data_IF_904580307437
#
_entry.id   IF_904580307437
#
_cell.length_a   1.000
_cell.length_b   1.000
_cell.length_c   1.000
_cell.angle_alpha   90.00
_cell.angle_beta   90.00
_cell.angle_gamma   90.00
#
_symmetry.space_group_name_H-M   'P 1'
#
loop_
_entity.id
_entity.type
_entity.pdbx_description
1 polymer ?
#
# COMPACT_ATOMS: atom_id res chain seq x y z
N UNK A 1 -2.39 18.99 20.79
CA UNK A 1 -2.70 17.49 20.38
C UNK A 1 -2.76 17.33 19.20
N UNK A 2 -1.83 16.96 18.06
CA UNK A 2 -2.01 17.15 16.33
C UNK A 2 -2.75 15.50 16.35
N UNK A 3 -3.37 16.19 15.25
CA UNK A 3 -4.83 15.14 14.93
C UNK A 3 -3.51 13.83 14.36
N UNK A 4 -3.59 12.95 14.40
CA UNK A 4 -3.23 12.15 13.76
C UNK A 4 -3.81 11.43 12.99
N UNK A 5 -5.04 11.33 12.63
CA UNK A 5 -6.34 10.58 12.30
C UNK A 5 -5.81 10.68 11.00
N UNK A 6 -5.38 12.00 10.10
CA UNK A 6 -4.93 12.41 9.16
C UNK A 6 -3.70 11.46 8.37
N UNK A 7 -2.93 10.99 9.69
CA UNK A 7 -2.09 9.55 9.05
C UNK A 7 -2.52 8.18 8.74
N UNK A 8 -3.47 8.33 9.37
CA UNK A 8 -4.15 6.68 8.94
C UNK A 8 -5.64 7.02 7.41
N UNK A 9 -5.92 7.85 7.35
CA UNK A 9 -6.54 8.61 6.33
C UNK A 9 -6.22 7.71 4.71
N UNK A 10 -7.43 6.48 4.62
CA UNK A 10 -7.81 5.54 3.54
C UNK A 10 -5.99 5.07 3.45
N UNK A 11 -5.25 4.58 4.50
CA UNK A 11 -4.32 3.99 4.71
C UNK A 11 -4.24 2.50 4.63
N UNK A 12 -5.84 1.74 4.60
CA UNK A 12 -5.70 0.47 4.83
C UNK A 12 -6.74 -0.18 3.35
N UNK A 13 -5.32 -0.37 2.25
CA UNK A 13 -6.37 -0.78 0.79
C UNK A 13 -6.40 -2.47 1.27
N UNK A 14 -7.80 -2.63 1.58
CA UNK A 14 -8.61 -3.88 1.19
C UNK A 14 -8.34 -4.70 0.31
N UNK A 15 -7.52 -5.78 0.81
CA UNK A 15 -6.94 -6.40 0.05
C UNK A 15 -7.15 -8.34 0.35
N UNK A 16 -8.84 -8.19 1.13
CA UNK A 16 -9.19 -10.00 1.79
C UNK A 16 -9.23 -10.66 0.92
N UNK A 17 -9.08 -10.36 -0.51
CA UNK A 17 -8.98 -11.81 -1.79
C UNK A 17 -7.39 -12.00 -2.02
N UNK A 18 -6.65 -11.41 -1.27
CA UNK A 18 -5.54 -12.03 -1.72
C UNK A 18 -5.05 -13.19 -0.31
N UNK A 19 -3.74 -13.91 -0.71
CA UNK A 19 -3.97 -14.71 1.29
C UNK A 19 -2.80 -13.36 1.74
N UNK A 20 -2.89 -14.00 3.20
CA UNK A 20 -3.26 -15.38 3.35
C UNK A 20 -4.67 -15.46 3.61
N UNK A 21 -5.56 -14.63 3.61
CA UNK A 21 -7.03 -14.53 3.66
C UNK A 21 -7.58 -15.42 2.91
N UNK A 22 -7.67 -15.28 1.44
CA UNK A 22 -8.26 -15.68 0.24
C UNK A 22 -9.57 -15.68 -0.26
N UNK A 23 -10.42 -14.41 0.70
CA UNK A 23 -11.78 -15.09 0.57
C UNK A 23 -12.49 -14.43 -0.81
N UNK A 24 -13.21 -15.49 -0.42
CA UNK A 24 -14.22 -15.55 -2.11
C UNK A 24 -14.93 -13.98 -2.07
N UNK A 25 -14.83 -13.82 -3.34
CA UNK A 25 -15.77 -12.77 -3.85
C UNK A 25 -16.71 -11.78 -2.62
N UNK A 26 -17.65 -12.78 -2.69
CA UNK A 26 -18.95 -12.48 -2.33
C UNK A 26 -18.91 -11.77 -0.27
N UNK A 27 -17.98 -12.61 0.27
CA UNK A 27 -17.55 -12.88 1.64
C UNK A 27 -16.52 -11.38 1.67
N UNK A 28 -15.73 -11.25 0.59
CA UNK A 28 -14.96 -10.27 0.94
C UNK A 28 -15.79 -8.64 0.90
N UNK A 29 -16.62 -8.64 0.03
CA UNK A 29 -17.54 -7.42 -0.56
C UNK A 29 -18.17 -7.11 0.80
N UNK A 30 -18.70 -8.27 1.28
CA UNK A 30 -19.60 -8.21 2.48
C UNK A 30 -18.91 -7.90 3.67
N UNK A 31 -17.37 -7.83 4.03
CA UNK A 31 -16.61 -7.45 4.78
C UNK A 31 -15.83 -6.27 3.95
N UNK A 32 -15.28 -5.21 3.01
CA UNK A 32 -15.44 -4.46 2.46
C UNK A 32 -16.18 -3.41 2.94
N UNK A 33 -18.08 -3.78 2.77
CA UNK A 33 -19.00 -2.61 2.89
C UNK A 33 -18.98 -2.34 4.78
N UNK A 34 -18.94 -3.30 5.84
CA UNK A 34 -19.08 -3.33 6.97
C UNK A 34 -17.99 -2.41 7.13
N UNK A 35 -16.75 -2.41 6.78
CA UNK A 35 -15.41 -1.31 7.14
C UNK A 35 -15.78 -0.14 6.97
N UNK A 36 -16.38 0.10 5.72
CA UNK A 36 -17.36 0.98 4.95
C UNK A 36 -17.79 1.86 6.10
N UNK A 37 -18.47 1.31 6.99
CA UNK A 37 -19.86 1.40 7.63
C UNK A 37 -19.48 1.67 9.42
N UNK A 38 -18.25 0.98 9.39
CA UNK A 38 -17.27 1.24 10.69
C UNK A 38 -16.99 2.52 11.24
N UNK A 39 -16.64 2.87 12.84
CA UNK A 39 -16.59 3.98 13.25
C UNK A 39 -15.05 4.89 12.81
N UNK A 40 -14.49 3.52 12.23
CA UNK A 40 -12.93 3.69 11.61
C UNK A 40 -13.05 3.85 10.16
N UNK A 41 -14.01 3.56 9.14
CA UNK A 41 -14.37 3.83 7.84
C UNK A 41 -13.56 5.03 7.23
N UNK A 42 -13.01 6.05 7.48
CA UNK A 42 -11.83 6.96 7.33
C UNK A 42 -10.51 7.06 6.85
N UNK A 43 -10.29 5.23 7.82
CA UNK A 43 -8.62 4.71 7.46
C UNK A 43 -8.95 3.99 6.46
N UNK A 44 -9.93 3.29 5.85
CA UNK A 44 -10.52 1.82 4.91
C UNK A 44 -10.11 2.84 3.41
N UNK A 45 -9.11 2.51 3.02
CA UNK A 45 -9.05 2.45 1.31
C UNK A 45 -9.75 1.82 0.44
N UNK A 46 -9.19 1.68 -0.73
CA UNK A 46 -10.16 1.08 -1.63
C UNK A 46 -10.13 -0.26 -1.88
N UNK A 47 -10.92 -0.93 -2.25
CA UNK A 47 -11.10 -2.38 -2.57
C UNK A 47 -10.15 -3.28 -2.87
N UNK A 48 -9.17 -3.86 -2.97
CA UNK A 48 -8.18 -4.57 -3.88
C UNK A 48 -8.46 -5.88 -4.85
N UNK A 49 -8.68 -5.31 -5.95
CA UNK A 49 -9.00 -6.82 -6.63
C UNK A 49 -8.00 -6.98 -8.15
N UNK A 50 -7.77 -8.40 -8.29
CA UNK A 50 -7.29 -8.25 -9.66
C UNK A 50 -8.17 -8.12 -10.84
N UNK A 51 -7.29 -7.46 -11.43
CA UNK A 51 -7.93 -6.96 -13.13
C UNK A 51 -8.89 -8.13 -13.73
N UNK A 52 -8.00 -9.16 -13.64
CA UNK A 52 -8.98 -10.63 -14.49
C UNK A 52 -10.80 -10.47 -14.12
N UNK A 53 -11.03 -10.24 -13.00
CA UNK A 53 -12.14 -9.94 -11.86
C UNK A 53 -12.75 -8.79 -11.99
N UNK A 54 -12.64 -7.94 -12.71
CA UNK A 54 -13.36 -6.47 -12.82
C UNK A 54 -14.75 -6.75 -13.34
N UNK A 55 -14.88 -7.43 -13.88
CA UNK A 55 -16.36 -7.80 -14.46
C UNK A 55 -17.20 -8.53 -13.81
N UNK A 56 -16.61 -9.66 -13.42
CA UNK A 56 -17.49 -10.55 -12.24
C UNK A 56 -17.67 -9.07 -10.82
N UNK A 57 -16.88 -8.62 -10.09
CA UNK A 57 -16.73 -7.35 -9.38
C UNK A 57 -17.96 -6.53 -9.73
N UNK A 58 -18.22 -6.58 -10.40
CA UNK A 58 -19.13 -5.21 -11.35
C UNK A 58 -20.80 -5.81 -10.84
N UNK A 59 -20.67 -7.21 -11.76
CA UNK A 59 -21.69 -7.98 -11.45
C UNK A 59 -22.44 -7.92 -10.00
N UNK A 60 -21.28 -8.31 -9.03
CA UNK A 60 -21.61 -8.57 -7.92
C UNK A 60 -22.37 -7.45 -7.03
N UNK A 61 -21.33 -6.46 -7.30
CA UNK A 61 -21.35 -5.52 -6.50
C UNK A 61 -23.01 -4.72 -6.49
N UNK A 62 -23.29 -4.72 -8.12
CA UNK A 62 -24.92 -4.80 -8.63
C UNK A 62 -25.61 -5.29 -8.18
N UNK A 63 -25.56 -6.42 -7.93
CA UNK A 63 -26.39 -7.54 -7.70
C UNK A 63 -26.79 -7.54 -6.03
N UNK A 64 -25.81 -6.47 -5.41
CA UNK A 64 -25.48 -6.28 -4.00
C UNK A 64 -26.27 -5.50 -3.71
N UNK A 65 -26.45 -4.54 -4.84
CA UNK A 65 -27.25 -3.30 -4.90
C UNK A 65 -26.27 -1.81 -4.53
N UNK A 66 -25.04 -2.08 -4.28
CA UNK A 66 -23.99 -1.59 -4.17
C UNK A 66 -23.76 -0.26 -4.85
N UNK A 67 -23.42 1.07 -4.21
CA UNK A 67 -22.65 1.89 -5.28
C UNK A 67 -21.54 1.88 -5.69
N UNK A 68 -21.08 2.72 -6.70
CA UNK A 68 -19.87 2.16 -7.36
C UNK A 68 -18.63 1.83 -6.40
N UNK A 69 -17.82 0.78 -6.71
CA UNK A 69 -16.78 0.19 -5.60
C UNK A 69 -15.59 1.05 -5.93
N UNK A 70 -15.16 2.29 -5.17
CA UNK A 70 -13.43 2.23 -5.37
C UNK A 70 -12.50 1.41 -5.45
N UNK A 71 -11.78 0.96 -6.55
CA UNK A 71 -11.08 -0.12 -6.48
C UNK A 71 -9.82 -0.05 -7.09
N UNK A 72 -8.61 -0.80 -6.33
CA UNK A 72 -7.38 -0.65 -6.77
C UNK A 72 -6.88 -2.17 -7.82
N UNK A 73 -7.02 -1.99 -8.72
CA UNK A 73 -6.58 -2.85 -9.76
C UNK A 73 -5.37 -3.84 -10.21
N UNK A 74 -5.14 -4.33 -9.76
CA UNK A 74 -3.91 -5.68 -9.63
C UNK A 74 -4.09 -6.11 -11.19
N UNK A 75 -2.99 -5.88 -11.72
CA UNK A 75 -2.80 -6.50 -13.13
C UNK A 75 -1.55 -7.61 -13.18
N UNK A 76 -2.24 -8.76 -12.51
CA UNK A 76 -0.89 -9.65 -12.16
C UNK A 76 -0.41 -10.17 -13.22
N UNK A 77 -0.97 -10.61 -14.60
CA UNK A 77 -0.35 -11.18 -15.47
C UNK A 77 0.82 -10.07 -16.21
N UNK A 78 0.83 -8.92 -15.64
CA UNK A 78 1.77 -7.82 -16.02
C UNK A 78 1.63 -6.71 -17.21
N UNK A 79 2.07 -6.12 -17.83
CA UNK A 79 2.01 -4.87 -18.62
C UNK A 79 1.36 -5.33 -20.14
N UNK A 80 1.44 -6.44 -20.50
CA UNK A 80 0.71 -7.10 -21.79
C UNK A 80 -1.15 -6.88 -22.03
N UNK A 81 -1.73 -6.87 -20.71
CA UNK A 81 -3.02 -6.93 -20.36
C UNK A 81 -3.51 -5.67 -20.26
N UNK A 82 -2.51 -4.50 -19.85
CA UNK A 82 -3.04 -3.21 -20.29
C UNK A 82 -4.01 -2.69 -21.06
N UNK A 83 -3.45 -3.09 -22.11
CA UNK A 83 -4.48 -2.33 -23.67
C UNK A 83 -6.11 -2.54 -23.26
N UNK A 84 -5.97 -4.19 -23.34
CA UNK A 84 -7.32 -5.29 -23.05
C UNK A 84 -8.33 -4.36 -21.61
N UNK A 85 -7.42 -3.86 -20.49
CA UNK A 85 -7.95 -3.66 -19.11
C UNK A 85 -8.52 -2.15 -19.92
N UNK A 86 -7.89 -1.19 -20.43
CA UNK A 86 -8.31 0.18 -20.24
C UNK A 86 -9.45 -0.35 -21.57
N UNK A 87 -9.87 -0.92 -22.94
CA UNK A 87 -10.75 -1.03 -23.28
C UNK A 87 -11.98 -1.41 -22.28
N UNK A 88 -12.19 -2.56 -21.37
CA UNK A 88 -13.00 -3.24 -20.61
C UNK A 88 -13.45 -1.99 -19.63
N UNK A 89 -12.65 -1.10 -18.91
CA UNK A 89 -12.96 -0.18 -18.27
C UNK A 89 -13.81 0.69 -18.23
N UNK A 90 -13.65 1.20 -19.57
CA UNK A 90 -15.05 2.04 -20.23
C UNK A 90 -16.10 1.35 -20.33
N UNK A 91 -16.61 0.04 -20.08
CA UNK A 91 -17.74 -0.73 -19.65
C UNK A 91 -18.10 -0.57 -18.28
N UNK A 92 -17.63 -0.34 -17.44
CA UNK A 92 -17.97 -0.55 -16.08
C UNK A 92 -18.17 0.64 -14.77
N UNK A 93 -19.43 0.68 -15.11
CA UNK A 93 -20.06 1.28 -14.15
C UNK A 93 -20.27 1.34 -12.53
N UNK A 94 -20.23 0.15 -12.02
CA UNK A 94 -20.24 -0.28 -11.09
C UNK A 94 -18.55 -0.37 -9.94
N UNK A 95 -17.92 0.16 -10.81
CA UNK A 95 -16.68 0.05 -10.30
C UNK A 95 -15.76 1.82 -10.82
N UNK A 96 -15.51 1.81 -9.72
CA UNK A 96 -14.17 3.25 -9.79
C UNK A 96 -13.03 3.04 -9.67
N UNK A 97 -12.26 3.16 -10.73
CA UNK A 97 -11.12 2.82 -10.51
C UNK A 97 -10.14 4.01 -9.56
N UNK A 98 -9.47 3.71 -8.84
CA UNK A 98 -8.66 4.42 -7.79
C UNK A 98 -7.21 4.32 -7.51
N UNK A 99 -6.65 3.17 -8.13
CA UNK A 99 -5.23 2.76 -8.37
C UNK A 99 -5.49 1.63 -9.74
N UNK A 100 -4.11 1.74 -10.55
CA UNK A 100 -3.18 0.30 -11.14
C UNK A 100 -2.43 -0.08 -10.49
N UNK A 101 -2.41 -1.51 -9.71
CA UNK A 101 -1.09 -1.96 -9.37
C UNK A 101 -0.44 -2.76 -10.64
N UNK A 102 0.55 -3.00 -10.88
CA UNK A 102 1.50 -3.84 -11.77
C UNK A 102 2.84 -4.02 -11.66
N UNK A 103 2.80 -5.40 -11.37
CA UNK A 103 4.13 -6.28 -11.32
C UNK A 103 5.25 -5.57 -12.18
N UNK A 104 6.33 -5.73 -12.40
CA UNK A 104 7.42 -5.04 -13.19
C UNK A 104 7.83 -6.33 -13.88
N UNK A 105 7.76 -7.35 -12.62
CA UNK A 105 8.61 -8.86 -13.76
C UNK A 105 9.47 -9.00 -14.41
N UNK A 106 9.42 -9.54 -15.59
CA UNK A 106 10.43 -9.86 -16.55
C UNK A 106 10.46 -8.37 -17.55
N UNK A 107 9.38 -7.54 -17.52
CA UNK A 107 9.43 -6.41 -18.47
C UNK A 107 10.43 -5.44 -17.94
N UNK A 108 11.00 -4.53 -19.32
CA UNK A 108 12.00 -3.39 -18.15
C UNK A 108 11.27 -2.35 -17.87
N UNK A 109 11.66 -1.60 -17.33
CA UNK A 109 10.96 -0.27 -17.19
C UNK A 109 10.65 0.81 -17.78
N UNK A 110 11.03 0.69 -19.49
CA UNK A 110 10.58 1.44 -19.93
C UNK A 110 9.62 1.14 -20.92
N UNK A 111 9.58 -0.14 -21.09
CA UNK A 111 8.19 -0.75 -21.33
C UNK A 111 6.60 -0.61 -20.79
N UNK A 112 7.04 -0.61 -19.14
CA UNK A 112 6.31 -0.39 -18.05
C UNK A 112 5.88 0.84 -18.15
N UNK A 113 6.87 1.69 -18.44
CA UNK A 113 6.20 3.14 -18.60
C UNK A 113 5.20 3.65 -19.52
N UNK A 114 5.96 2.97 -20.92
CA UNK A 114 5.12 3.04 -22.54
C UNK A 114 3.70 2.61 -22.24
N UNK A 115 3.94 1.13 -21.20
CA UNK A 115 2.40 0.68 -21.28
C UNK A 115 1.24 1.57 -20.40
N UNK A 116 2.30 2.26 -19.45
CA UNK A 116 1.43 2.52 -18.18
C UNK A 116 0.57 3.88 -18.45
N UNK A 117 1.51 4.34 -19.83
CA UNK A 117 1.36 6.27 -19.79
C UNK A 117 -0.17 6.69 -20.19
N UNK A 118 -0.93 5.56 -20.96
CA UNK A 118 -2.45 5.90 -21.40
C UNK A 118 -3.22 6.26 -19.65
N UNK A 119 -2.81 5.29 -18.63
CA UNK A 119 -3.38 5.26 -17.65
C UNK A 119 -3.44 6.90 -17.22
N UNK A 120 -1.85 7.19 -16.78
CA UNK A 120 -1.45 8.03 -15.93
C UNK A 120 -1.99 9.50 -16.92
N UNK A 121 -2.02 9.53 -17.93
CA UNK A 121 -2.53 10.66 -18.82
C UNK A 121 -4.12 10.91 -18.56
N UNK A 122 -4.65 9.44 -18.48
CA UNK A 122 -5.81 9.17 -17.86
C UNK A 122 -6.46 10.14 -16.46
N UNK A 123 -5.04 10.49 -16.05
CA UNK A 123 -5.51 10.53 -14.36
C UNK A 123 -5.67 9.53 -13.17
N UNK A 124 -5.21 8.29 -13.60
CA UNK A 124 -5.10 7.12 -12.58
C UNK A 124 -3.63 6.62 -11.94
N UNK A 125 -3.95 7.32 -10.38
CA UNK A 125 -2.38 6.46 -10.46
C UNK A 125 -1.95 5.36 -10.57
N UNK A 126 -1.46 5.18 -10.86
CA UNK A 126 -0.09 4.16 -11.55
C UNK A 126 0.87 3.44 -10.51
N UNK A 127 0.58 2.16 -10.18
CA UNK A 127 1.47 1.77 -8.91
C UNK A 127 2.69 1.04 -9.66
N UNK A 128 4.03 0.99 -10.07
CA UNK A 128 4.77 0.11 -10.68
C UNK A 128 4.85 -1.36 -9.02
N UNK A 129 4.80 -2.38 -9.00
CA UNK A 129 5.68 -3.06 -8.39
C UNK A 129 7.22 -3.40 -8.91
N UNK A 130 8.32 -2.73 -8.29
CA UNK A 130 9.46 -2.84 -8.46
C UNK A 130 10.37 -4.18 -7.04
N UNK A 131 11.03 -5.34 -7.77
CA UNK A 131 11.52 -5.84 -6.15
C UNK A 131 12.41 -4.61 -5.76
N UNK A 132 12.65 -4.73 -4.34
CA UNK A 132 13.19 -3.80 -3.50
C UNK A 132 14.84 -3.68 -3.81
N UNK A 133 15.53 -4.83 -3.97
CA UNK A 133 16.91 -5.06 -4.22
C UNK A 133 17.16 -4.19 -5.68
N UNK A 134 16.29 -4.13 -6.53
CA UNK A 134 16.24 -3.63 -7.78
C UNK A 134 16.29 -2.13 -7.84
N UNK A 135 15.63 -1.48 -6.81
CA UNK A 135 15.36 0.37 -6.77
C UNK A 135 16.22 0.75 -6.59
N UNK A 136 17.10 1.39 -7.22
CA UNK A 136 17.78 2.42 -7.34
C UNK A 136 17.57 4.02 -7.54
N UNK A 137 18.32 4.99 -7.24
CA UNK A 137 18.23 6.70 -7.62
C UNK A 137 17.44 6.98 -9.28
N UNK A 138 17.89 5.71 -10.19
CA UNK A 138 17.41 6.06 -11.26
C UNK A 138 16.24 5.74 -11.51
N UNK A 139 16.08 4.47 -10.93
CA UNK A 139 14.32 3.58 -11.04
C UNK A 139 13.56 4.61 -10.50
N UNK A 140 14.23 5.27 -8.84
CA UNK A 140 13.21 6.48 -9.08
C UNK A 140 12.59 7.57 -10.20
N UNK A 141 14.03 8.11 -10.66
CA UNK A 141 13.92 9.21 -11.56
C UNK A 141 12.91 9.00 -11.81
N UNK A 142 13.63 7.92 -13.03
CA UNK A 142 12.72 7.09 -14.35
C UNK A 142 11.35 6.99 -13.71
N UNK A 143 10.51 6.68 -12.69
CA UNK A 143 9.40 6.38 -11.96
C UNK A 143 8.73 7.86 -12.10
N UNK A 144 9.14 8.60 -11.03
CA UNK A 144 9.13 10.02 -11.33
C UNK A 144 8.74 10.75 -12.61
N UNK A 145 9.61 10.56 -13.16
CA UNK A 145 9.37 11.40 -14.16
C UNK A 145 8.16 10.95 -15.49
N UNK A 146 7.66 9.71 -15.22
CA UNK A 146 6.84 9.19 -16.09
C UNK A 146 5.60 9.00 -14.94
N UNK A 147 5.49 10.27 -14.02
CA UNK A 147 4.52 10.13 -13.22
C UNK A 147 3.51 8.94 -12.41
N UNK A 148 4.71 7.94 -12.28
CA UNK A 148 4.45 6.58 -11.50
C UNK A 148 4.59 6.73 -10.31
N UNK A 149 4.18 5.71 -9.05
CA UNK A 149 4.14 5.20 -7.80
C UNK A 149 5.25 4.14 -7.87
N UNK A 150 6.01 4.42 -6.43
CA UNK A 150 6.44 2.87 -6.53
C UNK A 150 5.43 2.25 -5.58
N UNK A 151 5.37 0.57 -5.55
CA UNK A 151 5.18 -0.69 -4.63
C UNK A 151 6.03 -1.15 -4.59
N UNK A 152 6.31 -1.48 -3.45
CA UNK A 152 7.32 -2.24 -2.80
C UNK A 152 6.89 -3.32 -1.69
N UNK A 153 6.77 -4.68 -2.41
CA UNK A 153 6.29 -5.53 -1.61
C UNK A 153 7.20 -6.05 -0.58
N UNK A 154 6.90 -6.15 0.57
CA UNK A 154 7.53 -6.38 2.28
C UNK A 154 7.43 -7.63 2.80
N UNK A 155 6.53 -8.51 2.13
CA UNK A 155 6.49 -10.11 2.84
C UNK A 155 5.82 -10.92 1.78
N UNK A 156 5.79 -12.63 1.61
CA UNK A 156 5.38 -13.00 0.30
C UNK A 156 5.09 -14.67 1.64
N UNK A 157 5.07 -15.60 0.39
CA UNK A 157 5.29 -17.23 0.93
C UNK A 157 7.19 -17.70 0.77
N UNK A 158 7.60 -16.85 0.76
CA UNK A 158 9.49 -17.01 0.77
C UNK A 158 10.06 -16.12 1.30
N UNK A 159 10.89 -16.73 1.80
CA UNK A 159 11.90 -15.77 2.80
C UNK A 159 12.42 -14.66 2.25
N UNK A 160 12.92 -14.48 0.51
CA UNK A 160 13.21 -13.63 0.04
C UNK A 160 12.50 -12.37 -0.58
N UNK A 161 11.13 -12.67 -0.02
CA UNK A 161 10.07 -11.56 -0.37
C UNK A 161 10.19 -10.67 1.66
N UNK A 162 10.51 -10.72 1.87
CA UNK A 162 10.89 -10.57 3.23
C UNK A 162 12.21 -9.64 3.47
N UNK A 163 12.51 -8.14 3.12
CA UNK A 163 13.64 -7.85 2.80
C UNK A 163 14.12 -7.12 4.09
N UNK A 164 15.26 -7.05 4.74
CA UNK A 164 15.43 -6.47 5.56
C UNK A 164 15.44 -5.09 5.67
N UNK A 165 15.98 -4.62 6.98
CA UNK A 165 15.43 -2.97 7.20
C UNK A 165 16.54 -2.18 6.95
N UNK A 166 17.79 -2.59 6.38
CA UNK A 166 18.79 -2.13 5.49
C UNK A 166 18.71 -1.96 4.16
N UNK A 167 17.77 -3.02 4.00
CA UNK A 167 16.94 -3.16 2.16
C UNK A 167 15.96 -2.52 1.69
N UNK A 168 15.09 -2.24 2.70
CA UNK A 168 14.04 -1.06 2.83
C UNK A 168 14.14 -0.12 3.06
N UNK A 169 15.17 0.41 3.50
CA UNK A 169 15.46 2.02 3.66
C UNK A 169 16.18 2.38 2.31
N UNK A 170 17.06 1.95 1.06
CA UNK A 170 17.39 2.22 0.60
C UNK A 170 16.42 2.98 -0.53
N UNK A 171 14.95 1.93 -0.83
CA UNK A 171 13.74 2.85 -2.15
C UNK A 171 13.09 3.76 -0.96
N UNK A 172 13.17 3.72 0.06
CA UNK A 172 12.17 4.76 0.71
C UNK A 172 13.02 6.31 0.70
N UNK A 173 14.44 6.20 0.90
CA UNK A 173 15.66 7.16 1.06
C UNK A 173 15.53 7.67 -0.88
N UNK A 174 15.62 7.05 -1.32
CA UNK A 174 15.59 7.21 -2.67
C UNK A 174 14.37 7.52 -3.35
N UNK A 175 13.49 7.55 -2.98
CA UNK A 175 11.54 7.96 -3.09
C UNK A 175 11.37 9.35 -1.88
N UNK A 176 12.28 9.49 -0.80
CA UNK A 176 12.25 10.99 -0.37
C UNK A 176 13.14 11.81 -1.19
N UNK A 177 13.98 11.84 -1.84
CA UNK A 177 15.10 12.32 -2.53
C UNK A 177 14.25 13.00 -4.22
N UNK A 178 13.45 12.17 -4.62
CA UNK A 178 12.49 12.35 -5.61
C UNK A 178 11.39 13.11 -5.13
N UNK A 179 10.92 12.63 -4.39
CA UNK A 179 9.54 12.77 -3.77
C UNK A 179 8.37 12.27 -4.46
N UNK A 180 9.25 10.90 -4.67
CA UNK A 180 8.26 9.38 -5.37
C UNK A 180 7.38 9.12 -4.51
N UNK A 181 5.95 9.06 -4.76
CA UNK A 181 5.47 8.38 -3.84
C UNK A 181 5.38 6.84 -4.07
N UNK A 182 4.89 6.13 -2.99
CA UNK A 182 5.25 4.40 -2.58
C UNK A 182 4.32 4.33 -2.18
N UNK A 183 3.57 2.89 -2.21
CA UNK A 183 3.25 1.90 -0.82
C UNK A 183 3.21 0.64 -0.94
N UNK A 184 3.36 0.11 0.20
CA UNK A 184 3.45 -1.22 0.35
C UNK A 184 2.69 -2.72 0.33
N UNK A 185 3.17 -3.65 -0.27
CA UNK A 185 2.71 -4.84 0.20
C UNK A 185 2.80 -5.98 0.70
N UNK A 186 2.02 -6.51 1.41
CA UNK A 186 2.12 -7.99 1.77
C UNK A 186 2.97 -7.79 3.16
N UNK A 187 2.87 -8.53 4.27
CA UNK A 187 3.68 -8.79 5.37
C UNK A 187 3.27 -7.67 6.59
N UNK A 188 2.99 -6.55 6.30
CA UNK A 188 2.29 -5.50 7.14
C UNK A 188 1.19 -5.51 7.49
N UNK A 189 0.83 -6.81 8.73
CA UNK A 189 0.02 -6.84 9.04
C UNK A 189 -0.37 -5.80 11.03
N UNK A 190 0.56 -6.02 11.10
CA UNK A 190 0.68 -5.42 12.46
C UNK A 190 1.71 -3.70 12.56
N UNK A 191 1.22 -3.14 13.23
CA UNK A 191 1.88 -1.82 13.54
C UNK A 191 2.94 -1.54 13.91
N UNK A 192 4.18 -2.45 14.78
CA UNK A 192 5.33 -2.59 14.78
C UNK A 192 6.01 -4.13 14.64
N UNK A 193 7.17 -3.52 14.24
CA UNK A 193 8.09 -4.49 13.73
C UNK A 193 8.17 -5.80 14.81
N UNK A 194 8.24 -6.80 14.04
CA UNK A 194 8.10 -8.54 14.93
C UNK A 194 8.78 -9.62 14.07
N UNK A 195 8.73 -10.50 14.65
CA UNK A 195 9.21 -11.87 14.37
C UNK A 195 8.09 -13.40 14.42
N UNK A 196 7.65 -13.26 12.90
CA UNK A 196 6.25 -14.13 13.20
C UNK A 196 7.01 -15.50 14.30
N UNK A 197 6.34 -16.11 14.90
CA UNK A 197 6.89 -17.39 15.71
C UNK A 197 6.36 -18.54 14.87
N UNK A 198 5.56 -18.10 13.95
CA UNK A 198 5.63 -19.93 13.01
C UNK A 198 6.54 -20.37 12.24
N UNK A 199 6.53 -18.93 11.33
CA UNK A 199 7.47 -19.32 10.20
C UNK A 199 9.44 -18.52 10.46
N UNK A 200 9.37 -17.66 11.30
CA UNK A 200 10.67 -17.09 12.05
C UNK A 200 11.02 -16.04 11.16
N UNK A 201 9.92 -15.57 10.36
CA UNK A 201 10.71 -14.19 9.28
C UNK A 201 10.18 -12.96 10.04
N UNK A 202 11.22 -12.43 9.35
CA UNK A 202 10.74 -11.15 10.39
C UNK A 202 9.77 -10.06 9.49
N UNK A 203 8.90 -9.35 9.95
CA UNK A 203 7.34 -8.57 9.26
C UNK A 203 7.98 -6.85 9.48
N UNK A 204 7.73 -6.05 9.01
CA UNK A 204 7.95 -4.41 9.34
C UNK A 204 6.68 -4.13 9.65
N UNK A 205 6.77 -3.30 10.60
CA UNK A 205 5.39 -2.76 11.16
C UNK A 205 4.90 -0.91 10.04
N UNK A 206 3.67 -1.30 10.29
CA UNK A 206 3.48 -0.25 9.17
C UNK A 206 3.23 1.08 9.92
N UNK A 207 3.44 0.95 10.92
CA UNK A 207 4.03 2.60 11.74
C UNK A 207 5.60 3.08 11.79
N UNK A 208 6.30 1.55 12.01
CA UNK A 208 7.71 1.73 11.27
C UNK A 208 8.14 2.23 10.04
N UNK A 209 7.24 1.83 8.92
CA UNK A 209 7.43 2.39 7.59
C UNK A 209 6.98 3.53 7.23
N UNK A 210 5.91 4.11 8.30
CA UNK A 210 5.17 5.44 8.08
C UNK A 210 6.28 6.72 8.90
N UNK A 211 7.18 6.12 9.70
CA UNK A 211 8.08 6.90 10.37
C UNK A 211 8.94 7.04 9.70
N UNK A 212 9.83 5.51 9.13
CA UNK A 212 10.99 5.76 8.06
C UNK A 212 10.15 6.66 6.80
N UNK A 213 9.16 7.05 6.08
CA UNK A 213 9.63 7.64 5.42
C UNK A 213 9.26 8.91 5.76
N UNK A 214 8.98 9.50 7.30
CA UNK A 214 9.23 10.93 8.04
C UNK A 214 10.85 11.11 7.94
N UNK A 215 11.68 10.04 8.40
CA UNK A 215 13.02 10.25 8.67
C UNK A 215 13.37 10.68 7.29
N UNK A 216 13.49 9.69 6.16
CA UNK A 216 14.26 9.64 5.12
C UNK A 216 13.27 11.10 4.21
N UNK A 217 12.16 11.88 4.46
CA UNK A 217 12.13 12.99 4.28
C UNK A 217 13.01 14.19 4.61
N UNK A 218 13.23 13.57 6.34
CA UNK A 218 13.79 15.34 6.56
C UNK A 218 15.21 14.92 6.73
N UNK A 219 15.93 13.44 6.52
CA UNK A 219 17.56 13.59 6.71
C UNK A 219 18.62 12.57 5.61
N UNK A 220 17.19 12.22 4.87
CA UNK A 220 17.87 11.23 3.34
C UNK A 220 18.96 10.35 3.76
N UNK A 221 18.61 9.93 4.85
CA UNK A 221 19.99 8.78 5.62
C UNK A 221 19.52 7.55 5.81
N UNK A 222 20.14 6.75 5.15
CA UNK A 222 19.71 5.22 4.84
C UNK A 222 19.64 4.96 6.75
N UNK A 223 20.92 4.88 6.98
CA UNK A 223 20.85 4.49 8.67
C UNK A 223 19.94 4.29 9.31
N UNK A 224 19.76 5.81 9.46
CA UNK A 224 18.64 6.20 10.21
C UNK A 224 17.02 6.20 10.11
N UNK A 225 17.22 5.56 8.55
CA UNK A 225 15.70 5.36 8.43
C UNK A 225 15.74 3.80 8.49
N UNK A 226 17.01 3.30 8.18
CA UNK A 226 16.79 1.47 8.87
C UNK A 226 16.65 1.54 10.29
N UNK A 227 17.15 2.40 10.82
CA UNK A 227 16.65 2.13 12.25
C UNK A 227 15.47 2.07 13.14
N UNK A 228 14.70 3.21 12.68
CA UNK A 228 13.02 3.23 13.05
C UNK A 228 12.36 2.23 12.09
N UNK A 229 13.33 1.16 11.35
CA UNK A 229 12.06 0.48 10.39
C UNK A 229 12.56 -0.59 11.56
N UNK A 230 13.76 -0.90 12.19
CA UNK A 230 14.31 -1.96 13.22
C UNK A 230 13.37 -1.66 14.50
N UNK A 231 13.01 -0.53 14.59
CA UNK A 231 12.36 -0.74 16.26
C UNK A 231 11.30 -1.54 16.27
N UNK A 232 11.36 -2.45 17.03
CA UNK A 232 10.64 -3.81 17.63
C UNK A 232 9.79 -3.21 19.05
N UNK A 233 9.99 -2.10 19.54
CA UNK A 233 9.35 -1.55 20.70
C UNK A 233 8.47 -0.96 21.18
N UNK A 234 7.32 -1.28 21.30
CA UNK A 234 5.84 -0.27 20.45
C UNK A 234 5.62 0.48 21.56
N UNK A 235 6.19 0.89 22.61
CA UNK A 235 6.40 2.45 23.34
C UNK A 235 7.22 3.32 22.86
N UNK A 236 8.25 2.86 22.07
CA UNK A 236 9.04 3.49 21.22
C UNK A 236 8.43 4.26 20.19
N UNK A 237 7.66 2.75 19.11
CA UNK A 237 7.34 3.48 18.02
C UNK A 237 5.60 4.27 18.47
N UNK A 238 4.95 3.98 19.40
CA UNK A 238 3.79 4.62 19.83
C UNK A 238 4.37 6.23 19.71
N UNK A 239 5.27 6.32 20.78
CA UNK A 239 5.99 7.20 20.96
C UNK A 239 6.33 8.82 19.90
N UNK A 240 7.01 8.28 19.12
CA UNK A 240 7.25 8.51 17.80
C UNK A 240 6.18 9.26 17.17
N UNK A 241 5.28 8.35 17.25
CA UNK A 241 4.06 8.30 16.35
C UNK A 241 3.39 9.83 16.85
N UNK A 242 3.25 9.75 18.26
CA UNK A 242 2.77 10.89 18.93
C UNK A 242 3.41 11.91 19.11
N UNK A 243 4.32 12.11 18.71
CA UNK A 243 5.62 13.49 18.40
C UNK A 243 5.22 13.81 16.85
N UNK A 244 4.75 13.36 16.39
CA UNK A 244 4.42 13.28 15.26
C UNK A 244 3.96 15.36 14.89
N UNK A 245 4.27 16.15 14.24
CA UNK A 245 3.42 17.27 14.17
C UNK A 245 2.56 17.25 12.38
N UNK A 246 1.72 18.11 12.32
CA UNK A 246 0.81 18.05 10.69
C UNK A 246 1.57 18.40 9.95
N UNK A 247 2.95 18.51 10.18
CA UNK A 247 4.18 18.54 9.35
C UNK A 247 4.64 17.49 8.96
N UNK A 248 4.58 16.95 9.75
CA UNK A 248 5.23 15.53 9.89
C UNK A 248 4.15 13.92 9.45
N UNK A 249 2.93 14.93 9.55
CA UNK A 249 2.01 13.97 8.77
C UNK A 249 1.69 14.52 7.53
N UNK A 250 1.84 15.41 7.28
CA UNK A 250 1.62 15.39 5.52
C UNK A 250 2.78 15.29 4.89
N UNK A 251 4.08 15.24 5.68
CA UNK A 251 5.03 15.01 4.54
C UNK A 251 5.64 13.40 4.65
N UNK A 252 5.09 12.76 5.36
CA UNK A 252 4.76 11.55 5.39
C UNK A 252 3.76 10.80 4.30
N UNK A 253 2.47 10.95 4.52
CA UNK A 253 1.52 11.40 3.54
C UNK A 253 1.99 11.78 2.09
N UNK A 254 2.09 12.30 1.87
CA UNK A 254 2.98 12.72 0.65
C UNK A 254 3.82 11.92 -0.34
N UNK A 255 4.50 11.08 0.66
CA UNK A 255 5.44 9.96 -0.19
C UNK A 255 4.47 8.35 0.46
N UNK A 256 4.55 7.87 1.30
CA UNK A 256 3.85 6.80 1.97
C UNK A 256 2.21 6.79 1.75
N UNK A 257 1.58 6.58 0.87
CA UNK A 257 0.23 6.62 0.04
C UNK A 257 -0.50 5.24 1.48
N UNK A 258 -0.22 4.28 1.43
CA UNK A 258 -1.11 3.32 1.69
C UNK A 258 -0.64 1.81 1.39
N UNK A 259 -1.13 1.16 2.43
CA UNK A 259 -0.48 -0.57 2.23
C UNK A 259 -1.90 -1.59 2.28
N UNK A 260 -1.83 -2.29 1.27
CA UNK A 260 -2.15 -3.59 1.10
C UNK A 260 -2.40 -4.82 2.54
N UNK A 261 -3.50 -4.48 3.32
CA UNK A 261 -3.82 -5.99 4.15
C UNK A 261 -5.13 -6.88 3.99
N UNK A 262 -4.95 -8.19 4.53
CA UNK A 262 -6.00 -9.09 4.12
C UNK A 262 -6.70 -9.09 5.22
N UNK A 263 -6.73 -8.27 6.49
CA UNK A 263 -7.73 -8.16 7.30
C UNK A 263 -7.63 -6.68 7.86
N UNK A 264 -8.40 -5.99 7.52
CA UNK A 264 -8.66 -4.51 7.90
C UNK A 264 -8.57 -4.39 10.06
N UNK A 265 -9.19 -5.60 10.60
CA UNK A 265 -9.16 -5.50 11.74
C UNK A 265 -8.07 -5.56 12.61
N UNK A 266 -7.15 -6.15 11.57
CA UNK A 266 -6.09 -6.38 12.50
C UNK A 266 -5.43 -5.19 12.92
N UNK A 267 -4.49 -4.17 11.70
CA UNK A 267 -4.10 -2.86 11.77
C UNK A 267 -4.93 -2.29 12.89
N UNK A 268 -6.26 -2.31 12.70
CA UNK A 268 -7.17 -1.30 13.71
C UNK A 268 -6.74 -1.91 15.22
N UNK A 269 -6.91 -3.19 15.75
CA UNK A 269 -6.61 -3.59 16.71
C UNK A 269 -5.22 -3.25 17.13
N UNK A 270 -4.62 -3.13 16.63
CA UNK A 270 -3.35 -2.62 17.09
C UNK A 270 -3.43 -1.50 17.44
N UNK A 271 -3.93 -0.42 16.34
CA UNK A 271 -3.77 0.98 16.53
C UNK A 271 -4.98 1.35 17.60
N UNK A 272 -5.81 0.55 18.28
CA UNK A 272 -6.19 0.69 19.20
C UNK A 272 -5.48 0.72 20.77
N UNK A 273 -4.70 -1.03 20.26
CA UNK A 273 -3.89 -1.39 21.81
C UNK A 273 -2.92 -0.57 22.36
N UNK A 274 -1.88 0.73 20.95
CA UNK A 274 -0.99 1.73 21.14
C UNK A 274 -1.91 2.18 21.49
N UNK A 275 -3.28 2.78 21.73
CA UNK A 275 -3.95 4.11 22.06
C UNK A 275 -3.90 5.51 21.52
N UNK A 276 -3.62 4.50 19.92
CA UNK A 276 -3.27 5.67 18.77
C UNK A 276 -4.73 5.89 18.34
N UNK A 277 -5.31 5.37 18.33
CA UNK A 277 -7.02 5.68 17.76
C UNK A 277 -7.69 5.16 18.95
N UNK A 278 -8.95 5.78 18.98
CA UNK A 278 -10.39 5.71 20.10
C UNK A 278 -11.31 4.81 19.64
N UNK A 279 -11.19 3.27 20.12
CA UNK A 279 -12.39 2.80 20.00
C UNK A 279 -14.35 3.60 20.10
N UNK A 280 -15.15 3.22 19.08
CA UNK A 280 -16.34 3.93 19.39
C UNK A 280 -17.18 3.03 19.41
#
# INVERSE_FOLDING_TARGET
MTDTTALYAALFDDAAMFPPADLKMPAALRQHARHRLAWYADTVGPFVCNARWLDQLAAQAQALGLAPLPVAAVVSDGIGELGRLRARLAGLTQVSLQALEVPLKNASLPAAMSALEPFVAGGVPCYLEVPVGAVDDRTVHDLGRARLRLKLRTGGTSIDAFSSEAHLAVPIVACAAERLQFKCTAGLHNAVRHRDEATGFEHHGFLNVALAARVAAATGNAAATAAVLADTDPLSVQSQVRALTDRDVAAVRAMFCSFGTCSIDEPIADLVAMGLVTAR
#
